data_IF_046969990737
#
_entry.id   IF_046969990737
#
_cell.length_a   1.000
_cell.length_b   1.000
_cell.length_c   1.000
_cell.angle_alpha   90.00
_cell.angle_beta   90.00
_cell.angle_gamma   90.00
#
_symmetry.space_group_name_H-M   'P 1'
#
loop_
_entity.id
_entity.type
_entity.pdbx_description
1 polymer ?
#
# COMPACT_ATOMS: atom_id res chain seq x y z
N UNK A 1 5.31 16.82 -11.48
CA UNK A 1 4.24 16.78 -10.57
C UNK A 1 4.67 15.62 -9.64
N UNK A 2 4.58 16.22 -8.24
CA UNK A 2 4.87 15.45 -7.36
C UNK A 2 3.79 14.34 -7.52
N UNK A 3 4.07 13.03 -6.90
CA UNK A 3 3.44 11.94 -7.05
C UNK A 3 2.21 11.66 -5.99
N UNK A 4 1.44 11.60 -6.44
CA UNK A 4 0.05 11.51 -5.85
C UNK A 4 -0.32 10.40 -4.64
N UNK A 5 -0.38 10.36 -3.71
CA UNK A 5 -0.40 9.71 -2.47
C UNK A 5 -0.71 7.98 -2.60
N UNK A 6 -1.77 7.61 -3.34
CA UNK A 6 -1.85 6.61 -4.01
C UNK A 6 -1.37 5.91 -4.50
N UNK A 7 -0.30 7.07 -5.61
CA UNK A 7 0.41 6.26 -6.85
C UNK A 7 1.66 5.81 -5.70
N UNK A 8 2.16 6.61 -4.28
CA UNK A 8 3.10 5.96 -3.88
C UNK A 8 2.93 5.29 -2.91
N UNK A 9 1.42 4.46 -2.36
CA UNK A 9 0.96 3.48 -1.59
C UNK A 9 0.98 2.47 -2.60
N UNK A 10 0.86 2.45 -4.10
CA UNK A 10 0.92 1.26 -5.03
C UNK A 10 2.34 0.72 -5.15
N UNK A 11 3.47 1.74 -5.08
CA UNK A 11 4.65 1.34 -5.20
C UNK A 11 5.32 0.68 -3.96
N UNK A 12 4.85 1.10 -2.84
CA UNK A 12 5.09 0.54 -1.44
C UNK A 12 4.18 -0.76 -1.25
N UNK A 13 3.07 -0.64 -1.82
CA UNK A 13 2.42 -2.14 -1.57
C UNK A 13 3.52 -3.40 -2.25
N UNK A 14 3.90 -3.13 -3.30
CA UNK A 14 4.74 -3.70 -4.36
C UNK A 14 5.99 -3.88 -4.18
N UNK A 15 6.68 -2.63 -3.51
CA UNK A 15 8.08 -3.41 -2.32
C UNK A 15 7.65 -3.95 -1.58
N UNK A 16 6.82 -4.34 -0.93
CA UNK A 16 6.42 -5.65 0.47
C UNK A 16 5.88 -7.12 -0.40
N UNK A 17 5.02 -6.79 -1.47
CA UNK A 17 5.41 -7.92 -2.40
C UNK A 17 6.56 -8.47 -2.52
N UNK A 18 7.49 -7.90 -2.66
CA UNK A 18 8.96 -8.27 -2.98
C UNK A 18 9.29 -8.46 -1.89
N UNK A 19 9.43 -8.51 -0.71
CA UNK A 19 9.98 -8.78 0.56
C UNK A 19 8.95 -10.19 0.77
N UNK A 20 7.85 -10.30 0.37
CA UNK A 20 8.00 -11.57 0.88
C UNK A 20 8.23 -12.66 0.49
N UNK A 21 8.31 -12.31 -1.05
CA UNK A 21 9.06 -13.68 -1.53
C UNK A 21 10.65 -13.80 -1.18
N UNK A 22 11.21 -12.77 -0.81
CA UNK A 22 12.84 -12.81 -0.14
C UNK A 22 12.79 -13.51 1.39
N UNK A 23 11.53 -13.31 2.23
CA UNK A 23 11.05 -13.73 3.36
C UNK A 23 10.96 -15.50 3.28
N UNK A 24 10.47 -15.32 2.17
CA UNK A 24 9.97 -17.28 1.75
C UNK A 24 11.27 -18.06 1.54
N UNK A 25 12.46 -17.13 0.76
CA UNK A 25 13.82 -17.91 0.13
C UNK A 25 14.11 -18.01 1.75
N UNK A 26 13.92 -17.58 3.03
CA UNK A 26 14.68 -17.89 4.22
C UNK A 26 13.76 -18.75 5.05
N UNK A 27 12.98 -19.58 4.92
CA UNK A 27 11.73 -20.23 5.80
C UNK A 27 12.75 -20.76 6.76
N UNK A 28 13.93 -21.49 6.94
CA UNK A 28 14.76 -21.85 7.93
C UNK A 28 14.99 -20.86 9.12
N UNK A 29 15.41 -20.10 8.50
CA UNK A 29 15.74 -18.51 9.50
C UNK A 29 15.05 -18.42 10.61
N UNK A 30 15.34 -18.46 12.21
CA UNK A 30 14.79 -18.28 13.32
C UNK A 30 13.70 -17.61 13.49
N UNK A 31 13.77 -16.23 12.62
CA UNK A 31 13.14 -14.70 12.58
C UNK A 31 11.88 -15.34 10.87
N UNK A 32 11.92 -16.29 10.73
CA UNK A 32 11.22 -15.99 9.14
C UNK A 32 9.86 -15.97 9.36
N UNK A 33 8.92 -16.39 10.25
CA UNK A 33 7.60 -16.27 10.81
C UNK A 33 7.26 -14.78 11.33
N UNK A 34 8.04 -14.17 11.96
CA UNK A 34 8.22 -12.78 12.63
C UNK A 34 8.00 -11.63 11.66
N UNK A 35 9.17 -11.60 10.60
CA UNK A 35 9.35 -11.04 9.54
C UNK A 35 8.35 -11.41 8.20
N UNK A 36 7.58 -12.47 8.26
CA UNK A 36 6.46 -12.58 7.16
C UNK A 36 5.22 -11.86 7.19
N UNK A 37 5.07 -11.91 9.15
CA UNK A 37 4.00 -11.98 9.73
C UNK A 37 3.48 -10.02 9.62
N UNK A 38 5.54 -9.62 9.87
CA UNK A 38 5.00 -7.59 10.04
C UNK A 38 5.35 -7.25 8.43
N UNK A 39 5.94 -7.79 7.91
CA UNK A 39 5.53 -7.79 5.91
C UNK A 39 3.88 -7.72 5.58
N UNK A 40 3.47 -8.83 6.08
CA UNK A 40 2.01 -9.11 5.65
C UNK A 40 0.74 -7.77 6.26
N UNK A 41 1.03 -7.62 7.55
CA UNK A 41 0.15 -6.67 8.40
C UNK A 41 0.83 -5.48 7.94
N UNK A 42 1.70 -4.79 7.58
CA UNK A 42 2.29 -3.55 6.80
C UNK A 42 1.54 -3.56 5.10
N UNK A 43 1.66 -4.19 4.57
CA UNK A 43 1.00 -4.34 3.02
C UNK A 43 0.06 -4.43 3.75
N UNK A 44 -1.39 -4.55 4.18
CA UNK A 44 -2.67 -5.00 5.01
C UNK A 44 -2.88 -3.63 5.27
N UNK A 45 -2.15 -2.78 6.11
CA UNK A 45 -2.31 -1.32 6.45
C UNK A 45 -2.38 -0.53 5.42
N UNK A 46 -1.43 -0.73 4.03
CA UNK A 46 -1.29 0.11 2.94
C UNK A 46 -2.25 -0.13 1.99
N UNK A 47 -2.75 -1.24 1.86
CA UNK A 47 -3.89 -1.80 1.03
C UNK A 47 -5.45 -0.92 1.22
N UNK A 48 -5.43 -0.94 2.74
CA UNK A 48 -6.51 -0.47 3.78
C UNK A 48 -6.50 1.30 3.68
N UNK A 49 -5.42 1.33 3.95
CA UNK A 49 -4.85 3.10 4.07
C UNK A 49 -5.37 3.77 1.97
N UNK A 50 -4.66 3.00 1.14
CA UNK A 50 -5.03 3.50 -0.23
C UNK A 50 -6.22 3.43 -0.74
N UNK A 51 -6.80 2.17 -0.21
CA UNK A 51 -8.38 2.65 -0.61
C UNK A 51 -9.35 3.83 0.03
N UNK A 52 -9.18 4.16 1.51
CA UNK A 52 -9.57 5.50 1.78
C UNK A 52 -8.86 6.85 0.97
N UNK A 53 -7.48 6.63 0.16
CA UNK A 53 -6.75 7.81 -0.14
C UNK A 53 -7.88 7.80 -1.54
N UNK A 54 -7.95 6.97 -2.51
CA UNK A 54 -8.67 7.22 -3.31
C UNK A 54 -10.39 7.59 -3.37
N UNK A 55 -10.79 6.70 -2.37
CA UNK A 55 -11.99 7.38 -1.74
C UNK A 55 -12.14 8.81 -1.97
N UNK A 56 -11.24 8.75 -1.09
CA UNK A 56 -11.41 10.82 -0.52
C UNK A 56 -10.96 11.57 -1.83
N UNK A 57 -9.97 11.12 -3.03
CA UNK A 57 -9.50 11.68 -4.33
C UNK A 57 -11.05 11.76 -4.99
N UNK A 58 -11.58 10.49 -5.17
CA UNK A 58 -12.88 10.11 -5.95
C UNK A 58 -13.55 11.23 -5.57
N UNK A 59 -14.31 11.20 -4.22
CA UNK A 59 -15.45 12.21 -3.72
C UNK A 59 -14.64 13.87 -3.51
N UNK A 60 -13.44 14.35 -3.90
CA UNK A 60 -13.17 15.45 -4.35
C UNK A 60 -13.44 15.37 -5.52
N UNK A 61 -13.29 15.02 -6.92
CA UNK A 61 -13.29 14.96 -7.88
C UNK A 61 -14.84 15.08 -8.74
N UNK A 62 -15.80 14.78 -8.10
CA UNK A 62 -17.02 14.10 -7.90
C UNK A 62 -17.77 15.43 -7.05
N UNK A 63 -17.55 16.10 -6.31
CA UNK A 63 -17.98 17.33 -5.62
C UNK A 63 -18.53 17.85 -6.97
N UNK A 64 -19.19 18.96 -6.60
CA UNK A 64 -20.12 20.11 -7.49
C UNK A 64 -18.96 21.43 -7.84
N UNK A 65 -17.83 21.46 -6.95
CA UNK A 65 -16.96 22.41 -7.08
C UNK A 65 -16.09 21.88 -8.34
N UNK A 66 -15.86 21.08 -8.36
CA UNK A 66 -14.97 20.18 -9.28
C UNK A 66 -15.46 20.04 -11.20
N UNK A 67 -16.97 19.62 -11.10
CA UNK A 67 -17.67 20.06 -12.21
C UNK A 67 -17.81 21.68 -12.55
N UNK A 68 -17.43 22.22 -12.13
CA UNK A 68 -17.51 23.63 -12.09
C UNK A 68 -16.49 24.38 -13.36
N UNK A 69 -14.93 23.61 -13.00
CA UNK A 69 -13.85 23.90 -13.42
C UNK A 69 -13.57 23.43 -14.85
#
# INVERSE_FOLDING_TARGET
MPMCDDWRAAILINDLDSMVLRIEALSAHPQYTTALCAVQQAKAALITGRSEIHAREMRARLSPEGVRS
#
